data_IF_737123563775
#
_entry.id   IF_737123563775
#
_cell.length_a   1.000
_cell.length_b   1.000
_cell.length_c   1.000
_cell.angle_alpha   90.00
_cell.angle_beta   90.00
_cell.angle_gamma   90.00
#
_symmetry.space_group_name_H-M   'P 1'
#
loop_
_entity.id
_entity.type
_entity.pdbx_description
1 polymer ?
#
# COMPACT_ATOMS: atom_id res chain seq x y z
N UNK A 1 -1.31 1.82 -8.92
CA UNK A 1 -0.11 2.46 -9.41
C UNK A 1 1.07 2.20 -8.30
N UNK A 2 2.15 1.67 -9.25
CA UNK A 2 3.39 1.38 -7.93
C UNK A 2 4.04 2.26 -8.68
N UNK A 3 5.08 2.79 -8.09
CA UNK A 3 6.19 3.84 -8.97
C UNK A 3 7.35 3.77 -8.08
N UNK A 4 8.57 3.04 -8.18
CA UNK A 4 9.71 3.41 -7.78
C UNK A 4 10.07 5.11 -7.46
N UNK A 5 10.12 5.39 -6.14
CA UNK A 5 10.67 6.91 -5.64
C UNK A 5 11.84 7.16 -6.90
N UNK A 6 13.03 6.62 -6.72
CA UNK A 6 14.24 6.74 -6.65
C UNK A 6 14.30 6.83 -8.51
N UNK A 7 13.83 6.56 -9.34
CA UNK A 7 13.85 6.91 -10.42
C UNK A 7 12.63 7.10 -11.39
N UNK A 8 11.16 6.97 -10.63
CA UNK A 8 9.80 7.35 -10.88
C UNK A 8 9.74 6.19 -11.72
N UNK A 9 9.88 5.44 -12.13
CA UNK A 9 9.31 4.18 -13.02
C UNK A 9 8.32 3.52 -12.38
N UNK A 10 7.31 3.14 -13.32
CA UNK A 10 6.13 2.56 -12.95
C UNK A 10 6.20 1.03 -13.12
N UNK A 11 6.44 0.91 -11.49
CA UNK A 11 6.94 -0.85 -11.30
C UNK A 11 5.66 -1.85 -12.09
N UNK A 12 4.50 -1.15 -11.57
CA UNK A 12 3.06 -1.77 -11.84
C UNK A 12 2.09 -1.37 -11.68
N UNK A 13 0.81 -1.53 -12.86
CA UNK A 13 -0.20 -1.16 -12.52
C UNK A 13 -1.58 -1.51 -12.52
N UNK A 14 -2.81 -1.38 -11.91
CA UNK A 14 -3.90 -1.83 -12.04
C UNK A 14 -5.17 -1.07 -12.63
N UNK A 15 -5.46 -1.39 -13.34
CA UNK A 15 -7.30 -1.08 -13.72
C UNK A 15 -8.11 -1.41 -13.53
N UNK A 16 -8.63 -0.54 -12.79
CA UNK A 16 -10.62 -0.78 -12.08
C UNK A 16 -11.18 -1.15 -13.01
N UNK A 17 -12.18 -2.51 -12.41
CA UNK A 17 -13.20 -2.97 -12.87
C UNK A 17 -14.51 -2.12 -13.25
N UNK A 18 -15.31 -2.51 -13.95
CA UNK A 18 -16.44 -1.37 -14.35
C UNK A 18 -17.21 -2.21 -12.79
N UNK A 19 -18.51 -0.96 -12.52
CA UNK A 19 -19.34 -1.35 -11.62
C UNK A 19 -19.24 -0.87 -10.44
N UNK A 20 -18.42 0.45 -10.05
CA UNK A 20 -18.09 0.77 -8.92
C UNK A 20 -17.45 0.11 -7.79
N UNK A 21 -16.30 -1.72 -8.16
CA UNK A 21 -15.30 -1.64 -7.57
C UNK A 21 -14.33 -0.92 -6.95
N UNK A 22 -14.56 -1.63 -5.78
CA UNK A 22 -13.46 -1.18 -4.33
C UNK A 22 -11.99 -1.01 -5.40
N UNK A 23 -11.05 -0.05 -5.21
CA UNK A 23 -9.85 0.08 -5.60
C UNK A 23 -8.82 -1.06 -5.17
N UNK A 24 -9.09 -1.63 -3.77
CA UNK A 24 -8.50 -2.40 -3.05
C UNK A 24 -8.76 -4.00 -4.35
N UNK A 25 -9.87 -4.28 -4.59
CA UNK A 25 -10.07 -5.39 -5.13
C UNK A 25 -9.44 -5.55 -6.64
N UNK A 26 -9.13 -4.18 -7.02
CA UNK A 26 -8.45 -3.98 -8.39
C UNK A 26 -7.03 -4.12 -8.35
N UNK A 27 -6.47 -3.99 -7.21
CA UNK A 27 -5.03 -4.03 -6.05
C UNK A 27 -4.92 -5.56 -6.52
N UNK A 28 -6.05 -6.53 -5.97
CA UNK A 28 -5.72 -7.71 -5.63
C UNK A 28 -5.09 -8.70 -7.25
N UNK A 29 -5.83 -7.69 -8.20
CA UNK A 29 -5.55 -8.36 -9.41
C UNK A 29 -4.16 -8.03 -10.16
N UNK A 30 -3.52 -7.13 -9.72
CA UNK A 30 -1.93 -6.49 -10.26
C UNK A 30 -1.15 -8.03 -9.89
N UNK A 31 0.28 -7.51 -10.46
CA UNK A 31 1.37 -8.01 -10.24
C UNK A 31 2.01 -7.93 -9.33
N UNK A 32 2.17 -7.11 -8.14
CA UNK A 32 2.65 -6.72 -7.28
C UNK A 32 1.52 -7.09 -6.28
N UNK A 33 0.08 -7.45 -5.96
CA UNK A 33 -0.59 -8.20 -5.49
C UNK A 33 -0.04 -9.91 -5.58
N UNK A 34 -0.12 -10.30 -6.65
CA UNK A 34 -0.04 -11.77 -6.80
C UNK A 34 1.34 -12.76 -6.87
N UNK A 35 2.42 -11.46 -6.58
CA UNK A 35 3.80 -12.25 -7.21
C UNK A 35 4.80 -10.62 -6.45
N UNK A 36 4.68 -10.18 -5.87
CA UNK A 36 5.44 -9.40 -5.06
C UNK A 36 7.12 -9.54 -4.61
N UNK A 37 7.60 -10.81 -4.44
CA UNK A 37 8.32 -11.15 -4.40
C UNK A 37 9.25 -10.88 -5.66
N UNK A 38 8.90 -11.50 -6.69
CA UNK A 38 9.50 -11.15 -7.94
C UNK A 38 9.72 -9.81 -8.77
N UNK A 39 9.00 -8.86 -7.77
CA UNK A 39 8.85 -7.58 -8.49
C UNK A 39 9.32 -6.77 -7.27
N UNK A 40 9.40 -7.03 -6.36
CA UNK A 40 10.24 -6.29 -5.26
C UNK A 40 11.50 -6.94 -4.42
N UNK A 41 11.74 -8.39 -4.89
CA UNK A 41 12.55 -8.74 -4.31
C UNK A 41 12.10 -9.16 -2.75
N UNK A 42 13.36 -10.21 -1.73
CA UNK A 42 12.85 -10.57 -0.73
C UNK A 42 13.26 -9.61 0.76
N UNK A 43 13.60 -8.33 0.28
CA UNK A 43 13.88 -6.96 1.20
C UNK A 43 12.91 -5.86 1.19
N UNK A 44 12.17 -5.87 0.03
CA UNK A 44 11.62 -4.53 -0.60
C UNK A 44 10.22 -4.60 -0.09
N UNK A 45 9.40 -3.19 0.06
CA UNK A 45 8.17 -3.37 0.24
C UNK A 45 7.71 -2.44 -0.19
N UNK A 46 6.46 -1.89 -0.03
CA UNK A 46 5.92 -0.88 -0.44
C UNK A 46 5.14 -0.05 0.49
N UNK A 47 4.99 1.15 0.49
CA UNK A 47 3.79 2.30 1.70
C UNK A 47 2.32 1.64 0.40
N UNK A 48 1.46 1.94 0.68
CA UNK A 48 0.24 1.56 0.09
C UNK A 48 -0.45 2.52 1.30
N UNK A 49 -2.34 2.84 0.19
CA UNK A 49 -3.48 3.34 1.09
C UNK A 49 -3.97 2.50 2.69
N UNK A 50 -4.71 2.33 3.53
CA UNK A 50 -5.39 1.99 4.78
C UNK A 50 -5.71 1.08 3.92
N UNK A 51 -6.41 1.20 2.86
CA UNK A 51 -7.59 0.61 2.23
C UNK A 51 -7.57 -0.89 1.89
N UNK A 52 -5.48 -1.05 1.28
CA UNK A 52 -5.29 -2.50 1.07
C UNK A 52 -4.33 -3.54 1.97
N UNK A 53 -4.34 -4.46 2.17
CA UNK A 53 -3.54 -5.18 2.81
C UNK A 53 -2.75 -4.90 3.66
N UNK A 54 -2.25 -5.44 5.13
CA UNK A 54 -1.40 -5.17 5.82
C UNK A 54 -0.82 -6.54 5.68
N UNK A 55 0.86 -6.48 5.10
CA UNK A 55 1.70 -7.52 4.80
C UNK A 55 2.83 -7.13 4.75
N UNK A 56 4.27 -8.20 5.22
CA UNK A 56 5.45 -7.61 5.35
C UNK A 56 6.28 -6.89 4.17
N UNK A 57 5.05 -6.76 2.88
CA UNK A 57 5.76 -5.90 1.75
C UNK A 57 4.77 -5.37 1.43
N UNK A 58 3.67 -4.82 2.41
CA UNK A 58 2.38 -3.90 2.20
C UNK A 58 2.11 -3.03 3.11
N UNK A 59 2.97 -2.21 3.13
CA UNK A 59 3.17 -1.36 4.89
C UNK A 59 2.08 -0.12 4.63
N UNK A 60 0.81 -0.16 5.36
CA UNK A 60 0.20 1.05 4.82
C UNK A 60 0.14 1.68 6.16
N UNK A 61 -0.70 2.74 6.51
CA UNK A 61 -1.05 3.92 7.72
C UNK A 61 -1.78 3.31 8.74
N UNK A 62 -1.89 3.22 10.06
CA UNK A 62 -2.75 3.22 11.08
C UNK A 62 -3.66 3.57 11.11
N UNK A 63 -4.93 2.49 10.89
CA UNK A 63 -5.94 2.95 11.09
C UNK A 63 -6.94 3.31 12.59
N UNK A 64 -7.69 4.24 12.67
CA UNK A 64 -7.86 4.84 13.98
C UNK A 64 -8.70 3.40 14.36
N UNK A 65 -8.84 2.76 15.70
CA UNK A 65 -9.30 1.81 16.32
C UNK A 65 -10.75 2.28 16.44
N UNK A 66 -12.17 1.33 16.97
CA UNK A 66 -12.93 1.93 17.18
C UNK A 66 -13.50 1.92 18.93
N UNK A 67 -13.84 3.74 18.71
CA UNK A 67 -13.54 4.20 20.59
C UNK A 67 -12.31 4.30 21.26
N UNK A 68 -11.12 4.26 20.54
CA UNK A 68 -9.94 4.70 21.14
C UNK A 68 -9.15 5.50 20.07
N UNK A 69 -7.81 5.97 20.39
CA UNK A 69 -6.92 6.99 19.88
C UNK A 69 -6.01 6.03 19.33
N UNK A 70 -5.20 6.64 18.11
CA UNK A 70 -4.31 6.33 17.92
C UNK A 70 -2.60 6.49 18.93
N UNK A 71 -1.93 5.73 19.26
CA UNK A 71 -1.01 5.76 19.69
C UNK A 71 -0.07 7.20 19.51
N UNK A 72 1.01 7.97 19.98
CA UNK A 72 1.59 8.84 19.68
C UNK A 72 3.19 8.39 18.62
N UNK A 73 3.47 7.54 18.16
CA UNK A 73 4.20 6.31 17.33
C UNK A 73 3.80 6.23 16.61
N UNK A 74 1.58 5.86 16.69
CA UNK A 74 1.01 5.46 14.83
C UNK A 74 1.29 6.70 14.81
N UNK A 75 0.46 7.58 15.26
CA UNK A 75 0.52 9.17 15.02
C UNK A 75 2.06 9.70 13.84
N UNK A 76 2.75 9.75 15.02
CA UNK A 76 4.05 9.95 14.15
C UNK A 76 4.34 9.31 12.84
N UNK A 77 4.36 8.00 12.74
CA UNK A 77 4.61 7.18 11.58
C UNK A 77 3.95 7.56 10.51
N UNK A 78 2.35 7.37 10.69
CA UNK A 78 1.11 8.58 9.48
C UNK A 78 1.65 9.53 9.05
N UNK A 79 2.13 10.56 10.21
CA UNK A 79 2.70 11.61 9.64
C UNK A 79 3.76 11.24 8.31
N UNK A 80 5.23 11.06 8.94
CA UNK A 80 5.86 11.15 7.83
C UNK A 80 5.71 9.94 6.74
N UNK A 81 4.51 9.07 6.51
CA UNK A 81 4.28 8.67 5.59
C UNK A 81 3.43 9.43 4.66
N UNK A 82 2.29 10.21 5.25
CA UNK A 82 1.81 11.30 4.41
C UNK A 82 2.56 11.92 3.99
N UNK A 83 4.26 12.20 4.28
CA UNK A 83 4.92 13.29 3.54
C UNK A 83 5.93 12.60 2.11
N UNK A 84 5.43 11.45 2.12
CA UNK A 84 6.10 10.82 0.76
C UNK A 84 5.44 11.03 -0.45
#
# INVERSE_FOLDING_TARGET
LVIMPHNLLIADYGLGLPGSVHDAYAFQLTWTAKDHEKLLGDEHWIWADSAYPWEAWCVVPFKKPKGDCLTQDQKTFNYHLSSV
#
